data_IF_779801603487
#
_entry.id   IF_779801603487
#
_cell.length_a   1.000
_cell.length_b   1.000
_cell.length_c   1.000
_cell.angle_alpha   90.00
_cell.angle_beta   90.00
_cell.angle_gamma   90.00
#
_symmetry.space_group_name_H-M   'P 1'
#
loop_
_entity.id
_entity.type
_entity.pdbx_description
1 polymer ?
#
# COMPACT_ATOMS: atom_id res chain seq x y z
N UNK A 1 -4.84 4.73 29.50
CA UNK A 1 -5.47 3.84 28.71
C UNK A 1 -5.52 4.22 27.41
N UNK A 2 -4.56 3.77 26.13
CA UNK A 2 -4.66 3.88 25.06
C UNK A 2 -4.93 2.75 24.48
N UNK A 3 -6.54 3.30 23.66
CA UNK A 3 -6.78 1.87 22.95
C UNK A 3 -7.59 2.83 22.54
N UNK A 4 -7.22 3.60 21.78
CA UNK A 4 -7.92 4.51 19.86
C UNK A 4 -7.86 3.34 18.97
N UNK A 5 -8.60 2.02 18.82
CA UNK A 5 -8.90 1.63 17.69
C UNK A 5 -9.18 2.16 16.81
N UNK A 6 -8.33 2.91 15.91
CA UNK A 6 -8.03 4.12 14.51
C UNK A 6 -7.87 2.92 13.34
N UNK A 7 -9.10 1.49 13.65
CA UNK A 7 -9.54 0.48 12.89
C UNK A 7 -9.92 1.38 11.27
N UNK A 8 -10.12 2.58 11.45
CA UNK A 8 -10.86 3.55 10.38
C UNK A 8 -9.69 3.98 9.20
N UNK A 9 -8.30 4.23 10.16
CA UNK A 9 -6.96 5.02 9.71
C UNK A 9 -6.59 3.94 9.17
N UNK A 10 -6.49 2.65 9.77
CA UNK A 10 -5.97 1.50 9.53
C UNK A 10 -6.59 0.90 7.17
N UNK A 11 -7.78 0.89 7.80
CA UNK A 11 -8.51 0.84 6.64
C UNK A 11 -8.89 2.02 5.49
N UNK A 12 -8.31 2.94 5.44
CA UNK A 12 -8.06 4.10 5.11
C UNK A 12 -6.37 3.62 4.08
N UNK A 13 -5.29 3.77 4.90
CA UNK A 13 -4.34 3.46 4.03
C UNK A 13 -4.18 2.30 3.13
N UNK A 14 -5.13 1.33 3.72
CA UNK A 14 -5.29 -0.01 3.01
C UNK A 14 -6.27 0.42 1.53
N UNK A 15 -7.07 1.11 1.52
CA UNK A 15 -7.71 1.00 0.49
C UNK A 15 -6.86 1.98 -0.48
N UNK A 16 -6.60 2.70 0.09
CA UNK A 16 -5.67 4.13 -0.55
C UNK A 16 -4.45 4.14 -1.57
N UNK A 17 -3.57 2.82 -0.57
CA UNK A 17 -2.53 2.35 -1.17
C UNK A 17 -2.92 1.23 -2.31
N UNK A 18 -3.93 0.25 -2.07
CA UNK A 18 -4.15 -0.77 -2.95
C UNK A 18 -5.30 0.29 -4.58
N UNK A 19 -5.50 1.24 -4.17
CA UNK A 19 -5.88 2.33 -5.15
C UNK A 19 -4.83 2.67 -6.11
N UNK A 20 -3.70 3.12 -5.37
CA UNK A 20 -2.31 3.71 -6.15
C UNK A 20 -1.76 2.42 -6.88
N UNK A 21 -1.66 1.38 -6.24
CA UNK A 21 -1.37 0.13 -6.98
C UNK A 21 -1.86 0.05 -8.17
N UNK A 22 -3.65 0.00 -8.63
CA UNK A 22 -4.12 0.36 -9.32
C UNK A 22 -3.89 1.43 -10.27
N UNK A 23 -3.82 2.40 -9.87
CA UNK A 23 -3.32 3.23 -10.49
C UNK A 23 -2.25 3.37 -11.41
N UNK A 24 -0.75 2.84 -10.68
CA UNK A 24 0.41 2.47 -11.26
C UNK A 24 0.08 1.82 -12.48
N UNK A 25 -0.58 0.86 -12.56
CA UNK A 25 -0.38 -0.03 -14.28
C UNK A 25 -0.69 0.98 -15.28
N UNK A 26 -1.26 2.40 -15.04
CA UNK A 26 -1.44 3.22 -16.53
C UNK A 26 0.21 3.41 -16.43
N UNK A 27 0.80 3.32 -17.63
CA UNK A 27 1.95 3.44 -18.19
C UNK A 27 2.18 4.66 -17.86
N UNK A 28 1.26 6.02 -18.49
CA UNK A 28 1.29 7.12 -18.24
C UNK A 28 2.37 7.84 -16.37
N UNK A 29 1.34 7.27 -15.89
CA UNK A 29 1.28 6.90 -13.85
C UNK A 29 2.45 6.66 -13.07
N UNK A 30 3.37 5.20 -13.75
CA UNK A 30 3.95 4.14 -13.51
C UNK A 30 4.98 5.16 -13.32
N UNK A 31 5.57 6.20 -14.44
CA UNK A 31 6.54 6.54 -14.45
C UNK A 31 7.20 7.59 -13.59
N UNK A 32 5.68 8.41 -13.39
CA UNK A 32 5.75 9.50 -12.30
C UNK A 32 5.68 9.10 -10.53
N UNK A 33 4.96 8.66 -10.35
CA UNK A 33 4.95 7.65 -9.15
C UNK A 33 6.22 7.53 -8.48
N UNK A 34 6.77 8.14 -7.52
CA UNK A 34 7.87 7.61 -6.64
C UNK A 34 7.98 7.42 -5.63
N UNK A 35 7.36 7.61 -4.75
CA UNK A 35 7.17 7.61 -2.89
C UNK A 35 5.40 7.88 -3.10
N UNK A 36 5.08 7.27 -1.14
CA UNK A 36 4.38 7.66 -0.47
C UNK A 36 4.55 8.15 0.70
N UNK A 37 4.22 9.21 1.25
CA UNK A 37 4.38 10.04 2.49
C UNK A 37 3.17 9.81 3.34
N UNK A 38 2.66 8.92 4.41
CA UNK A 38 1.98 9.27 5.39
C UNK A 38 1.71 10.48 6.08
N UNK A 39 0.25 11.29 5.70
CA UNK A 39 0.53 12.43 6.67
C UNK A 39 -0.75 11.66 8.16
N UNK A 40 0.32 11.79 9.64
CA UNK A 40 1.07 12.42 9.70
C UNK A 40 1.83 11.21 10.88
N UNK A 41 3.35 11.65 11.15
CA UNK A 41 3.76 10.54 11.70
C UNK A 41 3.11 10.71 13.32
N UNK A 42 3.27 11.83 13.41
CA UNK A 42 2.30 11.63 14.66
C UNK A 42 1.37 13.17 14.65
N UNK A 43 0.51 12.73 16.40
CA UNK A 43 -0.54 13.83 16.37
C UNK A 43 0.00 15.20 16.32
N UNK A 44 -0.19 16.09 15.73
CA UNK A 44 0.69 17.37 15.79
C UNK A 44 -0.88 18.85 15.71
N UNK A 45 -1.08 19.98 15.18
CA UNK A 45 -1.33 21.26 15.37
C UNK A 45 -2.52 20.99 14.13
N UNK A 46 -3.88 20.67 14.24
CA UNK A 46 -4.60 21.27 12.64
C UNK A 46 -4.95 21.84 12.67
N UNK A 47 -4.22 23.12 12.12
CA UNK A 47 -4.85 24.47 11.80
C UNK A 47 -5.80 24.93 12.39
N UNK A 48 -6.83 25.62 11.69
CA UNK A 48 -8.10 25.65 12.58
C UNK A 48 -8.95 25.04 13.15
N UNK A 49 -8.54 23.26 13.25
CA UNK A 49 -9.00 22.41 14.31
C UNK A 49 -8.56 22.57 15.65
N UNK A 50 -7.27 23.19 15.92
CA UNK A 50 -5.79 23.36 16.88
C UNK A 50 -5.70 21.37 17.18
N UNK A 51 -6.27 21.33 18.67
CA UNK A 51 -5.79 19.78 18.96
C UNK A 51 -6.42 18.80 19.24
N UNK A 52 -7.80 19.43 18.46
CA UNK A 52 -8.71 17.92 18.36
C UNK A 52 -9.31 17.09 17.22
N UNK A 53 -8.43 16.86 16.29
CA UNK A 53 -8.20 16.24 15.11
C UNK A 53 -7.09 15.70 15.20
N UNK A 54 -7.08 14.09 15.17
CA UNK A 54 -5.90 13.51 15.39
C UNK A 54 -5.25 12.60 13.82
N UNK A 55 -4.42 13.11 13.31
CA UNK A 55 -4.20 11.78 11.71
C UNK A 55 -2.77 11.30 12.14
N UNK A 56 -2.20 11.43 13.26
CA UNK A 56 -0.75 11.00 12.91
C UNK A 56 -1.17 9.52 13.35
N UNK A 57 -0.03 8.66 12.90
CA UNK A 57 0.67 7.13 13.28
C UNK A 57 0.41 6.83 14.76
N UNK A 58 1.26 8.15 15.34
CA UNK A 58 1.62 8.35 16.90
C UNK A 58 0.94 8.92 16.91
N UNK A 59 -0.07 8.55 18.67
CA UNK A 59 -0.54 9.32 19.29
C UNK A 59 0.33 10.19 20.19
N UNK A 60 0.08 11.01 20.40
CA UNK A 60 0.80 12.43 21.44
C UNK A 60 -0.32 12.71 22.14
N UNK A 61 0.42 12.47 23.87
CA UNK A 61 -0.44 12.42 24.60
C UNK A 61 0.11 14.59 25.36
N UNK A 62 -0.65 15.47 25.42
CA UNK A 62 -0.53 16.83 25.10
C UNK A 62 0.10 17.24 26.65
N UNK A 63 -0.69 16.59 27.65
CA UNK A 63 -1.36 17.11 28.99
C UNK A 63 0.04 15.96 29.56
N UNK A 64 1.00 15.36 29.17
CA UNK A 64 1.36 14.08 29.86
C UNK A 64 3.03 14.33 29.20
N UNK A 65 3.84 15.35 29.25
CA UNK A 65 5.34 15.52 28.40
C UNK A 65 5.46 15.04 27.15
N UNK A 66 4.35 15.13 26.28
CA UNK A 66 4.36 14.68 25.19
C UNK A 66 4.63 13.61 24.74
N UNK A 67 4.39 12.03 26.01
CA UNK A 67 4.52 11.16 25.43
C UNK A 67 3.97 10.39 24.27
N UNK A 68 4.57 9.77 23.75
CA UNK A 68 4.14 9.23 22.48
C UNK A 68 3.94 7.68 22.20
N UNK A 69 2.87 7.32 21.55
CA UNK A 69 1.96 6.14 21.86
C UNK A 69 1.88 5.61 20.59
N UNK A 70 2.68 4.40 20.06
CA UNK A 70 1.93 4.23 18.40
C UNK A 70 0.83 3.75 18.48
N UNK A 71 0.00 4.14 17.56
CA UNK A 71 -1.28 3.79 17.24
C UNK A 71 -1.38 2.12 16.50
N UNK A 72 -2.59 1.64 16.26
CA UNK A 72 -2.64 -0.39 15.76
C UNK A 72 -2.28 0.18 14.16
N UNK A 73 -2.38 1.66 13.44
CA UNK A 73 -2.00 1.57 11.84
C UNK A 73 -0.93 1.92 11.82
N UNK A 74 0.12 2.36 13.28
CA UNK A 74 1.15 2.42 12.99
C UNK A 74 1.91 0.94 12.76
N UNK A 75 1.50 0.18 13.95
CA UNK A 75 1.84 -1.08 13.26
C UNK A 75 1.60 -2.21 12.39
N UNK A 76 0.72 -1.57 11.75
CA UNK A 76 0.24 -1.88 10.44
C UNK A 76 0.94 -1.65 9.26
N UNK A 77 1.47 -0.20 9.61
CA UNK A 77 2.35 0.27 8.70
C UNK A 77 3.98 -0.18 8.36
N UNK A 78 3.90 -0.07 9.80
CA UNK A 78 5.22 -1.06 10.08
C UNK A 78 5.85 -2.60 9.19
N UNK A 79 4.55 -3.05 9.92
CA UNK A 79 4.11 -4.58 8.96
C UNK A 79 4.49 -4.29 7.29
N UNK A 80 3.74 -3.63 6.83
CA UNK A 80 3.52 -3.23 5.60
C UNK A 80 4.81 -2.95 4.72
N UNK A 81 5.84 -2.11 5.18
CA UNK A 81 6.78 -1.56 4.98
C UNK A 81 7.98 -2.82 4.76
N UNK A 82 8.06 -3.79 6.29
CA UNK A 82 9.00 -5.06 6.10
C UNK A 82 8.19 -6.20 5.05
N UNK A 83 7.50 -6.66 4.84
CA UNK A 83 6.94 -7.01 3.81
C UNK A 83 7.19 -6.38 2.84
N UNK A 84 8.25 -7.14 1.91
CA UNK A 84 9.00 -6.57 0.53
C UNK A 84 7.94 -6.63 -0.85
N UNK A 85 7.02 -5.87 -0.39
CA UNK A 85 5.63 -5.12 -1.24
C UNK A 85 5.16 -6.04 -1.97
N UNK A 86 5.08 -7.95 -1.34
CA UNK A 86 4.05 -8.72 -1.20
C UNK A 86 2.29 -8.34 -1.05
N UNK A 87 1.48 -8.34 -1.86
CA UNK A 87 -0.04 -7.76 -1.19
C UNK A 87 -0.18 -8.65 -0.14
N UNK A 88 -1.15 -7.71 0.48
CA UNK A 88 -1.77 -9.51 1.75
C UNK A 88 -2.50 -10.59 1.24
N UNK A 89 -2.62 -11.25 1.86
CA UNK A 89 -3.18 -12.19 1.49
C UNK A 89 -4.83 -12.16 0.85
N UNK A 90 -5.10 -11.32 1.30
CA UNK A 90 -6.83 -10.77 1.03
C UNK A 90 -6.51 -10.11 -0.27
N UNK A 91 -5.40 -9.38 -0.59
CA UNK A 91 -5.40 -9.00 -2.23
C UNK A 91 -5.43 -9.79 -3.00
N UNK A 92 -6.32 -10.56 -3.13
CA UNK A 92 -5.85 -11.20 -4.54
C UNK A 92 -6.87 -10.91 -5.61
N UNK A 93 -6.58 -10.41 -6.50
CA UNK A 93 -6.76 -9.68 -7.82
C UNK A 93 -7.41 -10.89 -9.09
N UNK A 94 -8.85 -11.09 -8.83
CA UNK A 94 -9.46 -11.85 -9.92
C UNK A 94 -8.46 -11.95 -11.35
N UNK A 95 -7.80 -11.44 -11.73
CA UNK A 95 -7.21 -11.61 -12.72
C UNK A 95 -5.74 -12.25 -12.71
N UNK A 96 -5.11 -12.27 -11.40
CA UNK A 96 -4.06 -13.27 -10.75
C UNK A 96 -3.82 -14.65 -10.89
N UNK A 97 -5.37 -15.38 -10.92
CA UNK A 97 -5.57 -16.63 -10.56
C UNK A 97 -5.52 -17.54 -11.88
N UNK A 98 -5.84 -16.83 -13.07
CA UNK A 98 -6.17 -17.01 -14.44
C UNK A 98 -4.82 -18.00 -15.02
N UNK A 99 -3.79 -17.42 -14.70
CA UNK A 99 -2.68 -18.11 -15.58
C UNK A 99 -1.41 -18.71 -14.94
N UNK A 100 -2.29 -19.78 -14.23
CA UNK A 100 -1.48 -20.60 -13.34
C UNK A 100 -2.03 -22.14 -13.21
N UNK A 101 -3.16 -22.31 -14.12
CA UNK A 101 -4.04 -23.59 -14.19
C UNK A 101 -3.82 -24.38 -15.35
N UNK A 102 -3.25 -23.77 -16.57
CA UNK A 102 -2.86 -24.34 -17.76
C UNK A 102 -1.38 -24.25 -18.54
N UNK A 103 -0.31 -24.53 -17.74
CA UNK A 103 1.03 -25.16 -18.08
C UNK A 103 1.84 -26.08 -18.13
N UNK A 104 0.98 -27.27 -18.10
CA UNK A 104 1.18 -28.71 -18.20
C UNK A 104 1.02 -29.28 -19.87
N UNK A 105 1.89 -28.87 -20.86
CA UNK A 105 1.70 -29.50 -22.14
C UNK A 105 1.76 -28.13 -23.11
N UNK A 106 2.61 -27.11 -23.12
CA UNK A 106 2.65 -26.90 -24.30
C UNK A 106 4.12 -27.23 -25.13
N UNK A 107 4.78 -27.50 -26.28
CA UNK A 107 5.54 -27.71 -27.11
C UNK A 107 6.65 -26.71 -27.01
N UNK A 108 7.86 -27.05 -26.71
CA UNK A 108 8.96 -26.23 -26.36
C UNK A 108 9.22 -25.14 -28.06
N UNK A 109 8.82 -25.93 -29.00
CA UNK A 109 9.05 -25.36 -30.35
C UNK A 109 8.06 -24.24 -31.15
N UNK A 110 7.32 -23.79 -30.23
CA UNK A 110 6.02 -22.64 -30.92
C UNK A 110 6.81 -21.18 -30.26
N UNK A 111 7.57 -21.66 -29.58
CA UNK A 111 7.57 -20.20 -28.58
C UNK A 111 8.98 -19.48 -29.34
N UNK A 112 9.61 -19.98 -30.44
CA UNK A 112 10.58 -19.18 -30.56
C UNK A 112 10.06 -18.78 -31.87
N UNK A 113 9.60 -18.99 -32.77
CA UNK A 113 8.55 -18.58 -33.89
C UNK A 113 8.35 -17.04 -33.58
N UNK A 114 7.70 -16.96 -32.25
CA UNK A 114 7.09 -15.51 -32.04
C UNK A 114 7.61 -14.09 -31.78
N UNK A 115 8.82 -14.68 -31.54
CA UNK A 115 9.81 -13.54 -31.02
C UNK A 115 10.75 -13.13 -32.22
N UNK A 116 10.82 -13.87 -33.50
CA UNK A 116 11.68 -13.61 -34.72
C UNK A 116 10.86 -12.73 -35.78
N UNK A 117 9.15 -12.30 -35.36
CA UNK A 117 8.90 -11.18 -36.35
C UNK A 117 8.86 -10.04 -35.97
N UNK A 118 8.92 -9.73 -34.70
CA UNK A 118 8.31 -8.65 -33.95
C UNK A 118 9.32 -7.37 -33.88
N UNK A 119 10.66 -8.22 -34.56
CA UNK A 119 11.69 -6.89 -34.55
C UNK A 119 12.07 -6.90 -36.41
N UNK A 120 11.12 -6.81 -37.32
CA UNK A 120 11.06 -6.30 -38.07
C UNK A 120 9.55 -5.46 -38.42
N UNK A 121 9.79 -4.75 -38.14
CA UNK A 121 9.11 -3.07 -38.79
C UNK A 121 9.37 -1.69 -37.58
#
# INVERSE_FOLDING_TARGET
MVCDDDYDRTKYYQDHLANMLKAMKHKDISRKLKGYFAWSWCDNLEWGEGFTLRFGLVYVDYMNDLTRYPKNSAAWFAKFLKSKGQPPAWFSPWWVTRHEENNENMDKDEGLKLVENINRD
#
